data_IF_107505691170
#
_entry.id   IF_107505691170
#
_cell.length_a   1.000
_cell.length_b   1.000
_cell.length_c   1.000
_cell.angle_alpha   90.00
_cell.angle_beta   90.00
_cell.angle_gamma   90.00
#
_symmetry.space_group_name_H-M   'P 1'
#
loop_
_entity.id
_entity.type
_entity.pdbx_description
1 polymer ?
#
# COMPACT_ATOMS: atom_id res chain seq x y z
N UNK A 1 8.48 7.15 3.42
CA UNK A 1 8.14 6.54 4.60
C UNK A 1 7.39 6.00 4.88
N UNK A 2 6.99 4.76 5.44
CA UNK A 2 5.74 4.02 5.64
C UNK A 2 4.97 4.84 7.15
N UNK A 3 3.91 5.24 7.28
CA UNK A 3 3.71 5.96 8.31
C UNK A 3 3.42 4.01 9.45
N UNK A 4 3.94 4.35 10.51
CA UNK A 4 3.53 2.91 11.88
C UNK A 4 2.29 3.54 12.16
N UNK A 5 1.91 4.32 12.50
CA UNK A 5 0.31 4.76 13.11
C UNK A 5 -0.85 6.23 11.88
N UNK A 6 -1.69 6.38 12.14
CA UNK A 6 -2.27 6.56 11.12
C UNK A 6 -2.77 7.75 11.93
N UNK A 7 -1.84 9.35 11.48
CA UNK A 7 -1.83 10.34 12.05
C UNK A 7 -3.54 11.17 12.37
N UNK A 8 -4.15 10.59 12.33
CA UNK A 8 -5.91 10.85 12.56
C UNK A 8 -6.27 10.29 13.19
N UNK A 9 -6.27 9.02 13.71
CA UNK A 9 -6.90 8.41 14.25
C UNK A 9 -5.77 7.12 15.06
N UNK A 10 -5.04 7.90 15.10
CA UNK A 10 -4.02 6.60 16.13
C UNK A 10 -4.20 4.83 16.02
N UNK A 11 -4.52 4.64 14.91
CA UNK A 11 -4.63 2.95 14.59
C UNK A 11 -3.26 2.56 14.07
N UNK A 12 -2.83 1.80 14.02
CA UNK A 12 -1.69 0.57 13.86
C UNK A 12 -2.02 0.37 12.06
N UNK A 13 -1.38 1.20 11.51
CA UNK A 13 -1.06 1.09 10.33
C UNK A 13 0.28 0.34 9.63
N UNK A 14 1.44 0.24 10.08
CA UNK A 14 2.68 -0.10 9.56
C UNK A 14 2.74 -1.16 8.50
N UNK A 15 2.11 -2.41 9.67
CA UNK A 15 2.29 -4.01 9.01
C UNK A 15 1.26 -4.09 7.68
N UNK A 16 0.46 -3.45 8.01
CA UNK A 16 -0.98 -3.66 6.20
C UNK A 16 -0.48 -2.54 5.43
N UNK A 17 0.11 -1.33 5.82
CA UNK A 17 0.99 -0.50 4.79
C UNK A 17 1.89 -1.77 3.69
N UNK A 18 3.17 -2.21 5.03
CA UNK A 18 4.09 -3.32 3.98
C UNK A 18 3.15 -4.20 3.23
N UNK A 19 2.23 -5.09 3.52
CA UNK A 19 1.28 -5.85 3.24
C UNK A 19 1.01 -5.32 1.65
N UNK A 20 0.07 -4.64 1.66
CA UNK A 20 -0.78 -3.71 0.56
C UNK A 20 0.39 -3.38 -0.23
N UNK A 21 1.85 -2.72 -0.01
CA UNK A 21 2.91 -2.37 -1.03
C UNK A 21 3.41 -3.92 -2.31
N UNK A 22 3.32 -4.55 -1.11
CA UNK A 22 3.80 -6.17 -1.83
C UNK A 22 3.19 -6.81 -2.43
N UNK A 23 1.55 -6.79 -2.31
CA UNK A 23 0.28 -7.38 -3.18
C UNK A 23 0.34 -6.46 -4.13
N UNK A 24 0.37 -4.99 -3.71
CA UNK A 24 -0.10 -4.56 -5.21
C UNK A 24 1.06 -4.64 -5.92
N UNK A 25 2.36 -4.52 -5.53
CA UNK A 25 2.96 -5.29 -6.51
C UNK A 25 3.49 -6.56 -7.84
N UNK A 26 2.73 -7.22 -6.84
CA UNK A 26 2.12 -8.37 -7.54
C UNK A 26 1.42 -8.45 -8.51
N UNK A 27 0.37 -7.59 -8.39
CA UNK A 27 -0.37 -8.00 -8.87
C UNK A 27 -0.81 -6.75 -10.07
N UNK A 28 0.49 -5.92 -10.23
CA UNK A 28 0.45 -4.82 -10.95
C UNK A 28 2.01 -5.31 -11.87
N UNK A 29 2.59 -6.09 -11.44
CA UNK A 29 3.57 -7.67 -12.37
C UNK A 29 3.25 -8.00 -13.48
N UNK A 30 1.86 -8.69 -12.83
CA UNK A 30 0.73 -9.44 -13.72
C UNK A 30 0.49 -9.24 -15.09
N UNK A 31 1.36 -9.61 -16.23
CA UNK A 31 0.89 -8.81 -17.01
C UNK A 31 -0.42 -10.03 -18.14
N UNK A 32 -0.72 -11.28 -17.26
CA UNK A 32 -2.13 -11.59 -17.37
C UNK A 32 -3.58 -10.76 -17.28
N UNK A 33 -3.46 -9.81 -16.58
CA UNK A 33 -4.61 -8.71 -16.18
C UNK A 33 -4.53 -7.49 -16.64
N UNK A 34 -5.42 -7.17 -17.90
CA UNK A 34 -6.03 -5.72 -17.72
C UNK A 34 -5.88 -4.71 -16.64
N UNK A 35 -5.73 -3.34 -16.94
CA UNK A 35 -5.57 -2.39 -16.22
C UNK A 35 -6.80 -2.32 -15.21
N UNK A 36 -8.32 -2.37 -16.09
CA UNK A 36 -9.38 -2.23 -15.26
C UNK A 36 -9.66 -3.71 -14.29
N UNK A 37 -8.52 -4.74 -14.71
CA UNK A 37 -8.56 -5.97 -13.99
C UNK A 37 -7.90 -6.01 -12.39
N UNK A 38 -6.68 -4.91 -12.88
CA UNK A 38 -5.61 -5.09 -11.74
C UNK A 38 -6.29 -4.18 -11.13
N UNK A 39 -7.09 -2.91 -11.23
CA UNK A 39 -7.80 -2.08 -10.21
C UNK A 39 -8.59 -2.90 -9.59
N UNK A 40 -9.49 -3.95 -9.89
CA UNK A 40 -10.44 -4.47 -9.24
C UNK A 40 -9.76 -5.20 -8.16
N UNK A 41 -8.67 -5.95 -8.32
CA UNK A 41 -8.37 -7.09 -8.04
C UNK A 41 -7.31 -5.77 -6.23
N UNK A 42 -6.84 -4.21 -6.61
CA UNK A 42 -6.29 -3.62 -5.95
C UNK A 42 -7.56 -3.26 -4.83
N UNK A 43 -8.77 -3.05 -5.37
CA UNK A 43 -9.72 -2.81 -4.51
C UNK A 43 -10.25 -3.93 -3.68
N UNK A 44 -10.09 -5.22 -4.18
CA UNK A 44 -10.66 -6.46 -3.25
C UNK A 44 -9.37 -6.50 -2.37
N UNK A 45 -8.14 -6.32 -2.37
CA UNK A 45 -6.76 -5.76 -1.55
C UNK A 45 -7.12 -5.24 -0.63
N UNK A 46 -7.39 -3.93 -0.78
CA UNK A 46 -7.75 -2.44 0.19
C UNK A 46 -8.88 -3.00 1.58
N UNK A 47 -9.89 -3.99 0.98
CA UNK A 47 -10.65 -4.12 1.79
C UNK A 47 -10.49 -5.56 2.30
N UNK A 48 -9.41 -6.92 2.03
CA UNK A 48 -8.84 -7.48 3.15
C UNK A 48 -8.26 -7.40 3.42
N UNK A 49 -7.48 -6.12 3.62
CA UNK A 49 -6.78 -5.27 5.08
C UNK A 49 -7.39 -4.89 6.26
N UNK A 50 -8.94 -5.24 6.62
CA UNK A 50 -9.53 -4.97 7.37
C UNK A 50 -9.55 -3.35 7.88
N UNK A 51 -8.84 -2.76 7.01
CA UNK A 51 -8.98 -1.13 7.58
C UNK A 51 -10.58 -0.57 7.47
N UNK A 52 -10.95 0.24 8.29
CA UNK A 52 -11.86 0.56 8.69
C UNK A 52 -12.33 2.14 8.42
N UNK A 53 -11.39 2.68 9.20
CA UNK A 53 -11.75 4.41 8.77
C UNK A 53 -10.80 4.83 7.26
N UNK A 54 -11.57 5.64 6.88
CA UNK A 54 -10.93 6.18 5.80
C UNK A 54 -9.72 6.95 5.77
N UNK A 55 -9.95 7.59 6.96
CA UNK A 55 -8.56 7.96 6.93
C UNK A 55 -7.09 7.10 6.78
N UNK A 56 -7.67 6.07 7.57
CA UNK A 56 -6.02 5.14 7.15
C UNK A 56 -6.22 4.46 5.74
N UNK A 57 -6.99 4.07 5.35
CA UNK A 57 -6.84 3.41 3.95
C UNK A 57 -6.54 5.14 2.84
N UNK A 58 -6.58 5.98 2.99
CA UNK A 58 -6.09 7.05 2.30
C UNK A 58 -4.50 6.94 2.32
N UNK A 59 -3.98 6.74 3.47
CA UNK A 59 -2.50 6.98 4.30
C UNK A 59 -1.77 5.72 3.03
N UNK A 60 -2.63 4.56 3.74
CA UNK A 60 -2.02 3.33 2.66
C UNK A 60 -2.47 3.46 1.18
N UNK A 61 -3.03 3.97 0.69
CA UNK A 61 -3.05 4.10 -0.72
C UNK A 61 -2.19 5.22 -1.73
N UNK A 62 -1.53 6.05 -0.46
CA UNK A 62 -0.98 7.31 -1.44
C UNK A 62 -0.07 7.44 -0.65
N UNK A 63 0.77 6.62 -0.03
CA UNK A 63 1.82 6.83 0.72
C UNK A 63 2.89 5.74 -0.30
N UNK A 64 3.99 7.22 -0.33
CA UNK A 64 5.35 6.36 -1.35
C UNK A 64 6.50 6.34 -0.21
N UNK A 65 7.18 4.86 -0.35
CA UNK A 65 8.49 5.01 0.07
C UNK A 65 9.47 6.00 -0.30
N UNK A 66 9.83 7.12 -0.12
CA UNK A 66 11.12 7.77 -0.89
C UNK A 66 12.57 7.52 -0.07
N UNK A 67 12.56 6.49 0.86
CA UNK A 67 13.56 6.18 1.37
C UNK A 67 14.37 5.72 0.19
N UNK A 68 13.90 4.72 -0.40
CA UNK A 68 14.12 3.70 -0.93
C UNK A 68 15.09 4.77 -2.36
N UNK A 69 14.46 6.19 -2.68
CA UNK A 69 14.96 6.74 -3.93
C UNK A 69 16.17 7.73 -3.23
N UNK A 70 16.32 7.75 -1.38
CA UNK A 70 17.09 8.56 -1.30
C UNK A 70 18.68 8.20 -0.71
N UNK A 71 18.30 6.79 -0.95
CA UNK A 71 19.77 5.79 0.00
C UNK A 71 20.77 5.42 -1.23
N UNK A 72 21.67 5.71 -1.18
CA UNK A 72 22.48 6.01 -2.32
C UNK A 72 22.80 4.27 -2.63
N UNK A 73 22.38 3.57 -4.04
CA UNK A 73 23.15 2.03 -3.81
C UNK A 73 24.40 2.24 -3.23
N UNK A 74 24.49 1.42 -2.17
CA UNK A 74 25.37 0.22 -1.77
C UNK A 74 26.22 -0.32 -2.99
N UNK A 75 27.53 0.01 -3.45
CA UNK A 75 28.23 -0.53 -4.28
C UNK A 75 28.86 -2.20 -4.05
#
# INVERSE_FOLDING_TARGET
MIYIVCPTCGFFIGSNAIEYDKKKAEICANSDLTDEQQADEIQKLLKSLKIRRYCCRMRIMTTKDIVQDIIPAEN
#
